data_IF_340489125833
#
_entry.id   IF_340489125833
#
_cell.length_a   1.000
_cell.length_b   1.000
_cell.length_c   1.000
_cell.angle_alpha   90.00
_cell.angle_beta   90.00
_cell.angle_gamma   90.00
#
_symmetry.space_group_name_H-M   'P 1'
#
loop_
_entity.id
_entity.type
_entity.pdbx_description
1 polymer ?
#
# COMPACT_ATOMS: atom_id res chain seq x y z
N UNK A 1 -18.03 8.11 12.88
CA UNK A 1 -18.18 7.17 11.94
C UNK A 1 -17.04 7.51 11.46
N UNK A 2 -15.65 6.24 11.37
CA UNK A 2 -14.57 6.00 10.85
C UNK A 2 -14.68 5.21 9.83
N UNK A 3 -15.10 5.66 8.10
CA UNK A 3 -14.72 4.96 7.08
C UNK A 3 -13.22 4.39 6.79
N UNK A 4 -13.23 2.76 6.58
CA UNK A 4 -11.92 2.55 6.39
C UNK A 4 -12.05 2.44 5.13
N UNK A 5 -10.86 3.30 4.03
CA UNK A 5 -10.37 2.73 2.64
C UNK A 5 -9.93 1.75 2.34
N UNK A 6 -10.48 1.22 1.35
CA UNK A 6 -10.03 -0.35 1.13
C UNK A 6 -9.33 0.05 -0.26
N UNK A 7 -9.16 0.99 -0.71
CA UNK A 7 -8.46 1.12 -1.88
C UNK A 7 -7.65 2.05 -2.27
N UNK A 8 -6.41 2.12 -2.20
CA UNK A 8 -5.16 2.75 -2.03
C UNK A 8 -4.59 2.98 -3.53
N UNK A 9 -3.90 4.11 -4.06
CA UNK A 9 -3.57 4.41 -5.31
C UNK A 9 -1.74 4.37 -4.87
N UNK A 10 -1.03 3.48 -5.76
CA UNK A 10 0.95 3.50 -5.39
C UNK A 10 0.74 4.14 -6.41
N UNK A 11 1.88 4.94 -6.19
CA UNK A 11 2.86 5.43 -7.41
C UNK A 11 4.20 4.51 -7.38
N UNK A 12 4.75 4.41 -8.28
CA UNK A 12 6.01 3.44 -8.68
C UNK A 12 7.19 4.76 -8.84
N UNK A 13 8.24 4.60 -7.94
CA UNK A 13 9.22 5.34 -7.91
C UNK A 13 10.27 5.29 -8.81
N UNK A 14 9.88 4.11 -9.78
CA UNK A 14 10.71 4.00 -11.05
C UNK A 14 10.45 4.35 -12.24
N UNK A 15 9.20 4.12 -12.70
CA UNK A 15 8.31 4.99 -13.51
C UNK A 15 6.77 5.98 -13.57
N UNK A 16 6.78 5.88 -12.17
CA UNK A 16 5.65 6.85 -12.17
C UNK A 16 4.39 6.73 -12.35
N UNK A 17 4.61 5.61 -12.41
CA UNK A 17 3.28 5.10 -13.01
C UNK A 17 1.72 5.07 -11.88
N UNK A 18 0.98 5.08 -11.86
CA UNK A 18 -0.14 5.58 -10.52
C UNK A 18 -1.32 4.10 -11.19
N UNK A 19 -1.32 3.21 -9.93
CA UNK A 19 -1.81 2.00 -9.93
C UNK A 19 -2.78 1.94 -8.79
N UNK A 20 -4.28 2.08 -8.98
CA UNK A 20 -5.36 1.89 -7.63
C UNK A 20 -5.50 0.74 -7.53
N UNK A 21 -4.56 -0.08 -5.98
CA UNK A 21 -5.41 -1.37 -5.84
C UNK A 21 -5.98 -1.45 -4.51
N UNK A 22 -7.00 -2.40 -4.95
CA UNK A 22 -7.61 -2.80 -3.51
C UNK A 22 -6.73 -3.60 -2.34
N UNK A 23 -6.73 -2.89 -0.87
CA UNK A 23 -6.05 -3.49 -0.33
C UNK A 23 -6.64 -4.37 0.72
N UNK A 24 -5.88 -5.59 1.04
CA UNK A 24 -6.53 -6.59 1.86
C UNK A 24 -6.83 -6.35 3.09
N UNK A 25 -7.73 -6.64 4.19
CA UNK A 25 -8.24 -6.09 5.44
C UNK A 25 -7.68 -7.12 6.45
N UNK A 26 -6.62 -8.18 6.25
CA UNK A 26 -6.19 -8.85 7.50
C UNK A 26 -4.96 -8.98 7.20
N UNK A 27 -4.53 -8.92 6.45
CA UNK A 27 -2.58 -8.84 6.66
C UNK A 27 -2.23 -7.52 5.79
N UNK A 28 -0.80 -7.42 5.90
CA UNK A 28 -0.30 -6.16 5.45
C UNK A 28 0.50 -7.07 4.24
N UNK A 29 0.37 -6.10 2.83
CA UNK A 29 0.95 -6.06 1.47
C UNK A 29 2.75 -6.18 1.71
N UNK A 30 2.97 -6.84 2.06
CA UNK A 30 5.03 -6.56 2.01
C UNK A 30 5.48 -6.57 0.78
N UNK A 31 4.90 -7.02 -0.37
CA UNK A 31 5.70 -6.71 -1.68
C UNK A 31 4.84 -6.63 -3.00
N UNK A 32 4.94 -5.38 -3.54
CA UNK A 32 4.43 -5.28 -4.85
C UNK A 32 4.91 -5.13 -5.99
N UNK A 33 4.60 -5.21 -6.64
CA UNK A 33 4.82 -5.69 -8.31
C UNK A 33 4.43 -4.39 -9.06
N UNK A 34 4.79 -3.40 -9.65
CA UNK A 34 4.26 -2.57 -10.99
C UNK A 34 4.06 -3.15 -12.23
N UNK A 35 3.01 -3.29 -12.24
CA UNK A 35 3.01 -3.81 -14.12
C UNK A 35 3.17 -3.48 -14.97
N UNK A 36 3.82 -2.01 -15.02
CA UNK A 36 4.26 -1.05 -15.83
C UNK A 36 5.52 -1.73 -16.22
N UNK A 37 6.71 -1.33 -15.01
CA UNK A 37 8.08 -1.32 -14.82
C UNK A 37 8.40 -2.82 -14.62
N UNK A 38 7.75 -3.70 -14.26
CA UNK A 38 7.74 -4.71 -13.29
C UNK A 38 8.93 -4.28 -12.12
N UNK A 39 8.90 -3.37 -11.37
CA UNK A 39 10.03 -3.06 -10.31
C UNK A 39 8.96 -3.71 -8.80
N UNK A 40 9.48 -4.41 -8.01
CA UNK A 40 9.32 -4.64 -6.98
C UNK A 40 9.29 -3.51 -6.21
N UNK A 41 8.23 -3.31 -4.74
CA UNK A 41 8.21 -2.54 -4.04
C UNK A 41 7.86 -3.00 -2.96
N UNK A 42 9.10 -2.63 -1.86
CA UNK A 42 8.69 -3.03 -0.17
C UNK A 42 8.77 -1.88 0.60
N UNK A 43 8.07 -2.10 1.46
CA UNK A 43 7.62 -1.08 2.62
C UNK A 43 9.34 -0.39 3.16
N UNK A 44 9.70 0.48 3.34
CA UNK A 44 10.19 1.51 4.02
C UNK A 44 10.57 0.85 5.59
N UNK A 45 11.58 0.96 5.49
CA UNK A 45 12.35 0.99 7.42
C UNK A 45 10.86 1.84 8.33
N UNK A 46 10.54 1.16 9.01
CA UNK A 46 9.52 1.26 9.99
C UNK A 46 8.17 1.52 9.31
N UNK A 47 7.80 1.19 7.80
CA UNK A 47 6.40 1.15 7.63
C UNK A 47 5.93 -0.82 7.53
N UNK A 48 4.70 -0.62 7.77
CA UNK A 48 4.65 -1.97 8.12
C UNK A 48 3.91 -2.66 6.81
N UNK A 49 3.51 -1.91 5.76
CA UNK A 49 2.89 -2.62 4.25
C UNK A 49 3.69 -1.58 3.28
N UNK A 50 3.83 -1.94 1.98
CA UNK A 50 3.14 -0.90 0.63
C UNK A 50 2.81 0.04 0.80
N UNK A 51 1.27 -0.18 0.97
CA UNK A 51 0.50 1.13 0.60
C UNK A 51 1.22 2.38 1.85
N UNK A 52 1.54 1.74 3.26
CA UNK A 52 1.49 2.85 4.09
C UNK A 52 3.30 3.44 3.34
N UNK A 53 3.68 2.86 2.43
CA UNK A 53 5.32 3.99 1.82
C UNK A 53 4.88 4.32 0.89
N UNK A 54 3.94 3.69 0.26
CA UNK A 54 3.88 4.37 -1.12
C UNK A 54 2.34 4.76 -1.96
N UNK A 55 1.74 4.18 -1.06
CA UNK A 55 -0.06 4.25 -1.31
C UNK A 55 -0.61 5.66 -1.02
N UNK A 56 -1.72 5.95 -1.50
CA UNK A 56 -2.38 7.30 -1.15
C UNK A 56 -3.02 7.27 0.36
N UNK A 57 -3.05 6.22 0.50
CA UNK A 57 -4.03 5.58 1.87
C UNK A 57 -3.15 4.49 2.48
N UNK A 58 -3.33 4.55 4.06
CA UNK A 58 -2.37 3.31 4.60
C UNK A 58 -3.59 2.27 4.64
N UNK A 59 -2.90 0.69 4.84
CA UNK A 59 -3.34 -0.09 4.67
C UNK A 59 -4.70 -0.19 5.95
N UNK A 60 -5.61 -1.43 5.95
CA UNK A 60 -6.92 -1.09 6.77
C UNK A 60 -6.75 -1.29 8.30
N UNK A 61 -5.39 -2.34 8.65
CA UNK A 61 -5.35 -2.55 9.65
C UNK A 61 -4.77 -1.60 10.60
N UNK A 62 -3.55 -0.90 9.87
CA UNK A 62 -3.12 1.03 10.05
C UNK A 62 -4.14 1.47 10.68
N UNK A 63 -5.51 1.45 9.75
CA UNK A 63 -6.64 2.97 9.59
C UNK A 63 -7.49 2.39 11.11
N UNK A 64 -7.47 0.87 11.15
CA UNK A 64 -7.88 0.57 12.67
C UNK A 64 -7.19 1.09 14.01
N UNK A 65 -5.72 1.42 13.82
CA UNK A 65 -5.13 1.71 14.58
C UNK A 65 -4.62 0.45 15.19
N UNK A 66 -4.43 -1.01 14.38
CA UNK A 66 -3.57 -1.83 14.41
C UNK A 66 -2.64 -1.55 13.72
N UNK A 67 -1.74 -2.60 14.50
CA UNK A 67 -0.04 -2.92 13.91
C UNK A 67 -0.15 -4.26 13.04
N UNK A 68 0.53 -4.42 11.89
CA UNK A 68 0.66 -4.97 10.79
C UNK A 68 1.46 -6.13 11.45
#
# INVERSE_FOLDING_TARGET
MTDIQLQSTIICPQCHQKTTEQMPTDYCLYIWECSNCKNKLKPKEGDCCVYCSYGSVKCPPIQKGECC
#
